data_IF_212970343381
#
_entry.id   IF_212970343381
#
_cell.length_a   1.000
_cell.length_b   1.000
_cell.length_c   1.000
_cell.angle_alpha   90.00
_cell.angle_beta   90.00
_cell.angle_gamma   90.00
#
_symmetry.space_group_name_H-M   'P 1'
#
loop_
_entity.id
_entity.type
_entity.pdbx_description
1 polymer ?
#
# COMPACT_ATOMS: atom_id res chain seq x y z
N UNK A 1 -1.98 6.98 -19.90
CA UNK A 1 -1.29 6.31 -18.70
C UNK A 1 -2.16 5.81 -17.87
N UNK A 2 -3.64 7.33 -17.15
CA UNK A 2 -4.27 6.99 -16.58
C UNK A 2 -5.63 6.05 -16.52
N UNK A 3 -6.13 6.18 -17.53
CA UNK A 3 -7.17 5.25 -18.29
C UNK A 3 -6.59 3.90 -17.88
N UNK A 4 -5.16 2.96 -18.14
CA UNK A 4 -4.30 1.78 -17.92
C UNK A 4 -4.67 2.20 -16.57
N UNK A 5 -4.20 3.04 -15.80
CA UNK A 5 -4.18 2.85 -13.77
C UNK A 5 -5.30 2.38 -13.08
N UNK A 6 -6.45 3.44 -14.08
CA UNK A 6 -8.09 2.90 -13.42
C UNK A 6 -8.00 1.91 -13.60
N UNK A 7 -8.07 1.08 -15.23
CA UNK A 7 -8.30 -0.17 -15.27
C UNK A 7 -7.58 -1.56 -14.75
N UNK A 8 -6.39 -0.95 -14.14
CA UNK A 8 -5.52 -1.91 -13.43
C UNK A 8 -6.24 -1.93 -11.89
N UNK A 9 -6.26 -1.11 -11.80
CA UNK A 9 -7.10 -0.60 -10.29
C UNK A 9 -8.44 -1.57 -10.49
N UNK A 10 -9.46 -0.96 -10.66
CA UNK A 10 -10.17 -1.52 -11.25
C UNK A 10 -10.66 -2.86 -11.28
N UNK A 11 -9.56 -4.03 -12.43
CA UNK A 11 -9.33 -5.39 -12.59
C UNK A 11 -8.87 -5.72 -10.90
N UNK A 12 -7.65 -5.51 -10.04
CA UNK A 12 -7.84 -5.74 -8.98
C UNK A 12 -8.75 -6.12 -7.67
N UNK A 13 -9.28 -4.43 -7.81
CA UNK A 13 -10.62 -4.72 -6.92
C UNK A 13 -12.02 -5.55 -7.15
N UNK A 14 -12.50 -5.39 -8.45
CA UNK A 14 -13.02 -6.95 -8.98
C UNK A 14 -12.44 -8.06 -8.78
N UNK A 15 -11.23 -8.19 -8.82
CA UNK A 15 -10.57 -9.67 -8.71
C UNK A 15 -10.83 -10.19 -7.28
N UNK A 16 -10.17 -9.02 -6.43
CA UNK A 16 -10.20 -9.86 -4.63
C UNK A 16 -12.05 -9.14 -4.44
N UNK A 17 -12.71 -8.86 -4.94
CA UNK A 17 -14.34 -8.54 -4.61
C UNK A 17 -14.58 -10.00 -5.12
N UNK A 18 -14.27 -10.59 -6.14
CA UNK A 18 -15.24 -11.82 -6.62
C UNK A 18 -14.41 -13.20 -6.22
N UNK A 19 -13.02 -12.80 -5.41
CA UNK A 19 -12.60 -13.68 -4.71
C UNK A 19 -13.51 -13.90 -4.08
N UNK A 20 -13.75 -12.83 -2.90
CA UNK A 20 -14.57 -12.91 -1.30
C UNK A 20 -15.33 -13.31 -1.96
N UNK A 21 -16.59 -12.91 -2.81
CA UNK A 21 -17.82 -13.60 -2.95
C UNK A 21 -17.89 -14.65 -2.95
N UNK A 22 -16.93 -15.33 -4.25
CA UNK A 22 -16.66 -16.94 -4.56
C UNK A 22 -16.47 -17.62 -3.33
N UNK A 23 -15.50 -17.39 -2.39
CA UNK A 23 -15.06 -18.20 -1.39
C UNK A 23 -16.77 -18.40 -0.41
N UNK A 24 -17.49 -17.69 -0.17
CA UNK A 24 -18.11 -17.28 0.98
C UNK A 24 -18.13 -16.32 1.44
N UNK A 25 -17.28 -15.31 1.07
CA UNK A 25 -16.80 -14.54 2.23
C UNK A 25 -18.29 -12.89 1.78
N UNK A 26 -17.76 -12.41 3.12
CA UNK A 26 -18.44 -10.41 3.06
C UNK A 26 -17.45 -9.48 2.81
N UNK A 27 -17.48 -8.64 1.66
CA UNK A 27 -15.99 -7.60 2.09
C UNK A 27 -15.97 -7.10 3.06
N UNK A 28 -17.29 -6.56 3.99
CA UNK A 28 -17.00 -6.33 5.16
C UNK A 28 -16.37 -6.78 6.40
N UNK A 29 -16.40 -7.84 6.28
CA UNK A 29 -15.39 -8.90 7.31
C UNK A 29 -14.10 -8.18 7.12
N UNK A 30 -13.41 -8.02 5.83
CA UNK A 30 -12.17 -7.51 5.53
C UNK A 30 -12.11 -6.19 6.26
N UNK A 31 -12.96 -5.15 6.59
CA UNK A 31 -13.01 -3.87 7.41
C UNK A 31 -12.51 -3.86 8.29
N UNK A 32 -11.45 -4.06 8.85
CA UNK A 32 -10.92 -4.14 10.44
C UNK A 32 -10.45 -2.44 10.70
N UNK A 33 -11.05 -1.76 11.32
CA UNK A 33 -10.35 -0.58 11.81
C UNK A 33 -9.17 -0.48 12.70
N UNK A 34 -8.59 -1.48 13.63
CA UNK A 34 -7.49 -1.17 14.05
C UNK A 34 -6.31 -1.38 12.66
N UNK A 35 -6.33 -2.98 12.08
CA UNK A 35 -6.00 -2.75 11.16
C UNK A 35 -5.48 -2.13 9.70
N UNK A 36 -6.90 -0.99 9.74
CA UNK A 36 -6.99 0.61 8.83
C UNK A 36 -5.89 1.37 9.16
N UNK A 37 -6.28 1.52 10.70
CA UNK A 37 -5.59 2.79 11.10
C UNK A 37 -3.95 2.18 11.29
N UNK A 38 -3.29 1.60 11.92
CA UNK A 38 -2.28 0.56 11.40
C UNK A 38 -1.26 0.99 9.98
N UNK A 39 -2.01 0.34 9.06
CA UNK A 39 -1.86 -0.40 7.54
C UNK A 39 -1.74 1.64 6.70
N UNK A 40 -3.16 2.09 6.88
CA UNK A 40 -3.27 3.31 6.30
C UNK A 40 -2.87 4.47 7.02
N UNK A 41 -3.22 4.73 8.61
CA UNK A 41 -3.15 6.01 8.98
C UNK A 41 -1.18 6.44 9.68
N UNK A 42 -0.83 5.15 9.82
CA UNK A 42 0.79 5.34 10.45
C UNK A 42 1.32 4.91 8.85
N UNK A 43 1.39 4.58 7.94
CA UNK A 43 2.66 4.70 6.90
C UNK A 43 2.10 6.22 5.99
N UNK A 44 1.27 6.74 5.92
CA UNK A 44 0.79 8.06 5.58
C UNK A 44 1.67 9.12 6.13
N UNK A 45 1.68 9.34 8.09
CA UNK A 45 1.94 10.22 8.94
C UNK A 45 3.63 10.02 8.78
N UNK A 46 3.87 8.86 8.99
CA UNK A 46 5.40 8.57 8.81
C UNK A 46 6.24 8.97 7.23
N UNK A 47 5.35 9.00 6.17
CA UNK A 47 6.01 9.26 4.82
C UNK A 47 5.62 10.96 4.78
N UNK A 48 4.67 11.45 5.43
CA UNK A 48 4.95 13.24 5.56
C UNK A 48 5.41 13.80 6.29
N UNK A 49 5.94 12.84 7.90
CA UNK A 49 7.11 13.35 8.22
C UNK A 49 8.43 13.29 8.01
N UNK A 50 8.72 12.39 7.36
CA UNK A 50 9.70 12.60 6.39
C UNK A 50 10.40 13.24 4.97
N UNK A 51 9.21 13.33 4.23
CA UNK A 51 9.26 13.70 2.83
C UNK A 51 8.49 15.28 2.97
N UNK A 52 7.39 15.28 4.11
CA UNK A 52 6.56 16.62 3.36
C UNK A 52 5.43 16.95 2.95
N UNK A 53 4.47 17.51 3.38
CA UNK A 53 3.14 17.25 2.54
C UNK A 53 3.33 17.82 1.26
N UNK A 54 4.29 18.99 0.36
CA UNK A 54 4.24 19.37 -0.43
C UNK A 54 5.07 18.73 -1.51
N UNK A 55 6.45 17.45 -0.57
CA UNK A 55 6.76 16.17 -1.98
C UNK A 55 5.95 15.13 -2.32
N UNK A 56 5.40 14.71 -0.85
CA UNK A 56 4.10 13.84 -1.27
C UNK A 56 3.50 13.98 -2.24
N UNK A 57 2.24 15.51 -2.40
CA UNK A 57 1.27 15.36 -3.31
C UNK A 57 2.20 15.53 -4.54
N UNK A 58 3.17 16.29 -4.63
CA UNK A 58 4.48 15.75 -5.96
C UNK A 58 4.68 14.95 -6.24
N UNK A 59 5.37 13.82 -5.31
CA UNK A 59 5.10 12.16 -5.87
C UNK A 59 4.36 11.50 -6.70
N UNK A 60 2.80 11.50 -6.01
CA UNK A 60 1.36 11.32 -6.59
C UNK A 60 1.16 11.78 -7.74
N UNK A 61 1.66 12.61 -8.35
CA UNK A 61 1.44 13.55 -9.46
C UNK A 61 2.62 13.55 -10.78
N UNK A 62 3.54 13.05 -9.86
CA UNK A 62 4.82 13.17 -11.07
C UNK A 62 5.22 12.35 -12.14
N UNK A 63 4.46 10.98 -12.16
CA UNK A 63 4.22 9.76 -13.22
C UNK A 63 3.69 10.37 -14.15
N UNK A 64 2.13 10.82 -14.24
CA UNK A 64 1.12 11.54 -14.97
C UNK A 64 1.69 13.04 -15.48
N UNK A 65 2.31 13.75 -15.20
CA UNK A 65 3.03 15.16 -15.67
C UNK A 65 4.07 14.84 -16.83
N UNK A 66 3.98 15.44 -17.91
CA UNK A 66 4.69 15.76 -19.26
C UNK A 66 6.10 16.51 -18.59
N UNK A 67 5.96 17.37 -17.91
CA UNK A 67 7.01 18.52 -17.68
C UNK A 67 7.79 18.04 -16.58
N UNK A 68 7.54 16.79 -16.18
CA UNK A 68 8.19 16.25 -14.95
C UNK A 68 10.01 16.09 -15.07
N UNK A 69 10.67 16.98 -14.32
CA UNK A 69 12.03 17.05 -14.29
C UNK A 69 12.76 15.20 -14.26
N UNK A 70 13.49 14.92 -14.77
CA UNK A 70 14.27 13.80 -14.13
C UNK A 70 14.44 13.74 -12.56
N UNK A 71 15.09 15.26 -11.86
CA UNK A 71 14.87 14.98 -10.76
C UNK A 71 13.95 14.77 -9.90
N UNK A 72 12.79 15.50 -10.34
CA UNK A 72 11.47 15.67 -9.83
C UNK A 72 11.21 14.44 -9.72
N UNK A 73 11.17 13.30 -10.83
CA UNK A 73 10.85 12.09 -10.55
C UNK A 73 11.79 11.22 -9.93
N UNK A 74 12.66 11.27 -9.65
CA UNK A 74 13.91 10.83 -8.92
C UNK A 74 13.35 10.73 -7.29
N UNK A 75 13.32 12.18 -6.86
CA UNK A 75 12.80 12.15 -6.09
C UNK A 75 11.24 11.35 -5.54
N UNK A 76 10.48 11.84 -6.36
CA UNK A 76 8.57 10.53 -6.35
C UNK A 76 9.58 8.89 -6.50
N UNK A 77 10.03 8.99 -7.05
CA UNK A 77 10.77 7.31 -6.49
C UNK A 77 11.24 6.85 -5.58
N UNK A 78 12.16 7.82 -5.07
CA UNK A 78 12.41 7.43 -3.65
C UNK A 78 11.51 7.45 -2.38
N UNK A 79 10.54 8.55 -2.95
CA UNK A 79 9.44 8.77 -2.11
C UNK A 79 8.46 7.09 -2.05
N UNK A 80 7.85 6.79 -3.27
CA UNK A 80 7.18 5.34 -3.44
C UNK A 80 8.16 4.17 -2.76
N UNK A 81 9.64 4.08 -2.98
CA UNK A 81 10.55 3.67 -2.77
C UNK A 81 10.22 2.84 -1.03
N UNK A 82 10.39 4.26 -0.42
CA UNK A 82 10.20 4.28 1.03
C UNK A 82 8.86 3.73 1.51
N UNK A 83 8.13 4.56 0.77
CA UNK A 83 6.57 3.99 1.17
C UNK A 83 6.41 2.38 0.96
N UNK A 84 6.81 1.80 0.00
CA UNK A 84 6.84 0.50 -0.64
C UNK A 84 7.24 -0.38 0.76
N UNK A 85 8.24 -0.08 1.37
CA UNK A 85 9.11 -0.66 2.58
C UNK A 85 8.53 -0.31 4.12
N UNK A 86 7.74 0.83 4.04
CA UNK A 86 6.94 1.44 5.49
C UNK A 86 5.70 0.51 5.40
N UNK A 87 5.01 -0.30 4.49
CA UNK A 87 4.09 -0.82 4.00
C UNK A 87 4.27 -1.89 4.71
N UNK A 88 5.11 -2.54 3.74
CA UNK A 88 5.61 -3.99 4.23
C UNK A 88 6.20 -4.15 5.79
N UNK A 89 7.32 -3.75 6.21
CA UNK A 89 7.54 -3.63 7.44
C UNK A 89 6.80 -3.16 8.31
N UNK A 90 5.34 -2.45 8.32
CA UNK A 90 4.83 -2.37 9.41
C UNK A 90 3.56 -3.48 9.19
N UNK A 91 3.45 -3.87 8.23
CA UNK A 91 2.36 -5.00 8.48
C UNK A 91 3.47 -6.54 8.82
N UNK A 92 4.63 -6.33 8.82
CA UNK A 92 5.40 -7.67 9.25
C UNK A 92 5.34 -7.22 10.80
N UNK A 93 5.60 -6.00 11.29
CA UNK A 93 5.40 -5.85 12.67
C UNK A 93 4.10 -6.16 13.72
N UNK A 94 3.12 -5.49 12.45
CA UNK A 94 2.05 -5.45 13.20
C UNK A 94 1.38 -7.34 13.63
N UNK A 95 2.11 -8.55 12.29
CA UNK A 95 1.95 -9.56 12.39
C UNK A 95 2.71 -10.31 13.64
N UNK A 96 3.94 -9.63 14.02
CA UNK A 96 4.65 -10.34 15.20
C UNK A 96 3.73 -9.72 16.48
N UNK A 97 3.19 -8.48 16.56
CA UNK A 97 2.51 -8.01 17.57
C UNK A 97 1.11 -9.10 17.83
N UNK A 98 0.47 -9.28 16.43
CA UNK A 98 -0.71 -9.94 16.18
C UNK A 98 -0.69 -11.43 16.99
N UNK A 99 0.29 -12.06 16.73
CA UNK A 99 1.28 -13.32 17.20
C UNK A 99 1.54 -13.04 18.59
N UNK A 100 2.25 -12.38 19.33
CA UNK A 100 2.11 -12.31 20.71
C UNK A 100 0.64 -11.95 21.23
N UNK A 101 0.17 -11.24 21.10
CA UNK A 101 -1.36 -11.69 21.57
C UNK A 101 -2.14 -12.74 21.43
N UNK A 102 -1.72 -13.09 20.62
CA UNK A 102 -2.14 -14.82 20.66
C UNK A 102 -1.86 -15.50 21.52
N UNK A 103 -0.34 -15.42 21.71
CA UNK A 103 -0.02 -16.24 22.45
C UNK A 103 0.22 -15.97 24.13
N UNK A 104 -0.16 -14.80 24.09
CA UNK A 104 -0.74 -14.60 25.71
C UNK A 104 -1.68 -14.76 25.82
N UNK A 105 -3.06 -14.62 25.01
CA UNK A 105 -4.33 -15.18 25.47
C UNK A 105 -4.83 -17.02 24.64
N UNK A 106 -3.49 -17.30 24.65
CA UNK A 106 -3.69 -18.66 24.18
C UNK A 106 -5.13 -19.63 24.59
N UNK A 107 -4.95 -19.76 26.00
CA UNK A 107 -6.60 -20.28 26.44
C UNK A 107 -7.63 -19.42 26.26
N UNK A 108 -7.75 -18.40 25.71
CA UNK A 108 -8.99 -17.60 25.48
C UNK A 108 -9.09 -17.65 24.24
N UNK A 109 -10.26 -18.62 23.25
CA UNK A 109 -10.69 -18.77 22.35
C UNK A 109 -11.79 -17.75 21.46
N UNK A 110 -11.85 -16.87 22.02
CA UNK A 110 -12.08 -15.48 21.99
C UNK A 110 -11.51 -14.91 21.29
N UNK A 111 -10.37 -14.42 22.28
CA UNK A 111 -9.51 -13.80 21.39
C UNK A 111 -8.09 -14.17 20.29
N UNK A 112 -8.21 -15.63 19.98
CA UNK A 112 -7.51 -15.76 18.77
C UNK A 112 -8.02 -15.25 17.74
N UNK A 113 -9.09 -15.54 17.08
CA UNK A 113 -9.88 -15.15 16.21
C UNK A 113 -9.46 -13.67 15.95
N UNK A 114 -9.88 -12.87 16.66
CA UNK A 114 -9.43 -11.14 16.18
C UNK A 114 -7.84 -10.68 16.18
N UNK A 115 -6.99 -11.65 16.55
CA UNK A 115 -5.84 -11.14 16.62
C UNK A 115 -5.19 -12.26 15.70
N UNK A 116 -5.76 -13.17 15.00
CA UNK A 116 -5.61 -13.88 13.71
C UNK A 116 -5.61 -13.48 12.52
N UNK A 117 -7.13 -12.79 12.56
CA UNK A 117 -7.47 -11.49 11.93
C UNK A 117 -6.16 -10.45 11.39
N UNK A 118 -5.91 -9.91 12.97
CA UNK A 118 -5.22 -8.78 12.73
C UNK A 118 -3.79 -9.07 11.75
N UNK A 119 -3.71 -9.97 11.62
CA UNK A 119 -2.28 -10.52 11.58
C UNK A 119 -2.36 -11.03 9.74
N UNK A 120 -3.57 -11.43 9.32
CA UNK A 120 -3.93 -11.66 8.06
C UNK A 120 -3.97 -10.67 6.82
N UNK A 121 -5.09 -9.34 7.50
CA UNK A 121 -5.88 -8.13 7.01
C UNK A 121 -4.46 -7.30 6.86
N UNK A 122 -3.52 -7.56 8.05
CA UNK A 122 -2.04 -6.54 7.62
C UNK A 122 -1.57 -6.65 6.88
N UNK A 123 -0.83 -8.22 6.17
CA UNK A 123 -0.17 -8.26 5.33
C UNK A 123 -1.26 -8.35 3.82
N UNK A 124 -2.73 -8.79 3.83
CA UNK A 124 -3.82 -8.48 2.58
C UNK A 124 -3.58 -6.99 2.35
N UNK A 125 -3.87 -5.72 3.35
CA UNK A 125 -3.47 -4.11 3.16
C UNK A 125 -2.37 -3.77 2.80
N UNK A 126 -1.47 -4.51 2.89
CA UNK A 126 -0.02 -4.05 2.44
C UNK A 126 0.27 -4.29 1.14
N UNK A 127 -0.58 -5.63 0.88
CA UNK A 127 -0.77 -6.11 -0.88
C UNK A 127 -0.93 -5.14 -1.65
N UNK A 128 -2.36 -5.30 -1.22
CA UNK A 128 -3.71 -4.63 -1.98
C UNK A 128 -3.18 -2.78 -2.25
N UNK A 129 -2.40 -2.16 -0.87
CA UNK A 129 -1.99 -0.96 -1.39
C UNK A 129 -1.00 -0.71 -1.80
N UNK A 130 -0.27 -1.76 -2.18
CA UNK A 130 1.44 -1.72 -2.97
C UNK A 130 1.00 -2.12 -4.47
N UNK A 131 0.32 -3.06 -4.47
CA UNK A 131 -0.56 -3.03 -5.99
C UNK A 131 -0.99 -2.27 -6.54
N UNK A 132 -2.21 -1.15 -6.13
CA UNK A 132 -2.90 -0.45 -5.91
C UNK A 132 -2.26 0.95 -6.51
N UNK A 133 -1.58 1.08 -5.51
CA UNK A 133 -0.70 2.96 -5.22
C UNK A 133 0.69 2.65 -6.00
N UNK A 134 1.39 2.10 -4.52
CA UNK A 134 2.78 2.03 -4.96
C UNK A 134 3.79 1.63 -6.81
N UNK A 135 3.30 0.57 -6.63
CA UNK A 135 3.86 -0.49 -7.80
C UNK A 135 3.43 0.68 -9.21
N UNK A 136 2.30 0.92 -9.71
CA UNK A 136 2.08 1.45 -10.46
C UNK A 136 2.18 3.18 -10.54
N UNK A 137 2.70 3.46 -9.70
CA UNK A 137 3.44 4.83 -9.59
C UNK A 137 5.14 4.73 -10.14
N UNK A 138 5.71 3.64 -9.33
CA UNK A 138 6.91 3.46 -9.92
C UNK A 138 7.30 3.03 -10.97
N UNK A 139 6.62 2.34 -11.53
CA UNK A 139 6.27 2.29 -13.25
C UNK A 139 6.11 3.29 -14.03
N UNK A 140 5.53 3.89 -13.69
CA UNK A 140 5.27 5.88 -14.58
C UNK A 140 6.16 6.51 -13.99
N UNK A 141 6.65 6.29 -13.43
CA UNK A 141 8.35 7.12 -12.73
C UNK A 141 9.26 6.93 -13.57
N UNK A 142 9.62 5.68 -13.44
CA UNK A 142 10.06 4.99 -14.09
C UNK A 142 10.33 5.35 -15.54
N UNK A 143 9.43 5.02 -16.33
CA UNK A 143 8.91 5.08 -17.96
C UNK A 143 9.48 6.46 -18.13
N UNK A 144 9.08 7.81 -17.21
CA UNK A 144 9.78 9.12 -17.08
C UNK A 144 11.43 8.92 -17.26
N UNK A 145 12.07 8.56 -16.04
CA UNK A 145 13.41 8.48 -16.06
C UNK A 145 14.40 7.78 -17.43
N UNK A 146 13.35 6.89 -18.08
CA UNK A 146 14.01 6.22 -19.45
C UNK A 146 13.64 7.51 -20.54
N UNK A 147 12.52 7.87 -20.67
CA UNK A 147 12.09 9.18 -21.97
C UNK A 147 13.37 10.48 -21.95
N UNK A 148 13.26 10.63 -20.65
CA UNK A 148 14.91 12.10 -20.04
C UNK A 148 16.10 11.12 -20.61
N UNK A 149 16.48 9.89 -20.82
CA UNK A 149 17.96 9.67 -21.38
C UNK A 149 18.03 9.28 -22.48
N UNK A 150 16.92 9.05 -23.28
CA UNK A 150 16.96 9.09 -24.56
C UNK A 150 17.03 10.11 -25.65
N UNK A 151 16.36 11.56 -24.55
CA UNK A 151 16.45 12.52 -25.56
C UNK A 151 17.86 14.01 -25.58
N UNK A 152 18.88 12.92 -24.76
CA UNK A 152 20.20 13.43 -24.73
C UNK A 152 21.23 12.23 -25.62
#
# INVERSE_FOLDING_TARGET
MILNYCIAVAVLALSFAGTVYISGGMLLHYLDLPSLLIMVFFPVVYQLLLFGSAAVKSAFTAGFRKDTTPEQAEKARLFFWSYSRTLWITAMVTVLIAVIAMLINLEDRTALGPNFALALISLLYAGLLHLAVVLPNLVFLRKRLIESNTEI
#
